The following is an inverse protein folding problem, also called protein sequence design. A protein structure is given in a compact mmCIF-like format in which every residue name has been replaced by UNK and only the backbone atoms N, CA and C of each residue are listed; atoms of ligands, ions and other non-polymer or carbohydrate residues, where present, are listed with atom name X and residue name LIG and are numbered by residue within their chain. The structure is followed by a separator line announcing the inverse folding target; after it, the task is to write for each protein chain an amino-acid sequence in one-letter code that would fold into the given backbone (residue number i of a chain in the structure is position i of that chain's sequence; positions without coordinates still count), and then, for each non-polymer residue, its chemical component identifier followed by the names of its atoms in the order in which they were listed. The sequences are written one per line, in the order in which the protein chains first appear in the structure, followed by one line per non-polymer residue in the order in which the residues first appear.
data_IF_823053235760
#
_entry.id   IF_823053235760
#
_cell.length_a   1.000
_cell.length_b   1.000
_cell.length_c   1.000
_cell.angle_alpha   90.00
_cell.angle_beta   90.00
_cell.angle_gamma   90.00
#
_symmetry.space_group_name_H-M   'P 1'
#
loop_
_entity.id
_entity.type
_entity.pdbx_description
1 polymer ?
#
# COMPACT_ATOMS: atom_id res chain seq x y z
N UNK A 1 -2.77 -20.28 -14.50
CA UNK A 1 -1.61 -19.66 -13.31
C UNK A 1 -0.11 -19.09 -14.31
N UNK A 2 -0.43 -17.75 -13.79
CA UNK A 2 0.53 -17.06 -14.56
C UNK A 2 2.01 -16.97 -13.43
N UNK A 3 3.19 -17.38 -14.16
CA UNK A 3 4.22 -17.09 -13.36
C UNK A 3 4.79 -15.89 -13.19
N UNK A 4 5.09 -15.59 -11.80
CA UNK A 4 5.33 -14.02 -11.25
C UNK A 4 6.49 -13.75 -12.92
N UNK A 5 6.52 -12.60 -13.27
CA UNK A 5 7.92 -12.13 -13.90
C UNK A 5 8.64 -11.40 -13.18
N UNK A 6 8.62 -11.41 -12.23
CA UNK A 6 9.23 -10.37 -11.31
C UNK A 6 9.87 -11.38 -9.84
N UNK A 7 11.25 -11.49 -9.27
CA UNK A 7 11.50 -11.94 -8.69
C UNK A 7 11.30 -11.16 -7.17
N UNK A 8 10.70 -9.89 -6.85
CA UNK A 8 10.57 -9.28 -5.91
C UNK A 8 8.39 -9.64 -5.89
N UNK A 9 7.76 -10.20 -6.66
CA UNK A 9 6.60 -10.73 -6.73
C UNK A 9 6.40 -12.08 -6.05
N UNK A 10 7.96 -12.80 -5.73
CA UNK A 10 7.19 -13.77 -5.64
C UNK A 10 7.19 -14.89 -6.54
N UNK A 11 6.40 -16.66 -6.37
CA UNK A 11 6.49 -17.20 -7.42
C UNK A 11 4.99 -18.29 -7.14
N UNK A 12 4.69 -17.48 -5.95
CA UNK A 12 3.19 -17.66 -4.96
C UNK A 12 2.57 -16.49 -4.27
N UNK A 13 1.45 -16.55 -4.44
CA UNK A 13 0.81 -15.73 -3.55
C UNK A 13 -0.36 -16.68 -3.06
N UNK A 14 -1.05 -16.22 -1.87
CA UNK A 14 -2.24 -16.91 -1.03
C UNK A 14 -2.62 -16.06 -0.63
N UNK A 15 -3.95 -15.10 -0.76
CA UNK A 15 -5.16 -14.08 -0.17
C UNK A 15 -6.18 -15.12 0.50
N UNK A 16 -6.76 -14.54 1.62
CA UNK A 16 -7.62 -14.23 1.84
C UNK A 16 -8.34 -13.55 2.76
N UNK A 17 -9.72 -13.53 2.21
CA UNK A 17 -10.32 -12.00 2.45
C UNK A 17 -11.49 -11.84 2.83
N UNK A 18 -12.41 -10.28 3.85
CA UNK A 18 -13.24 -10.50 4.02
C UNK A 18 -13.50 -8.88 3.17
N UNK A 19 -14.67 -8.63 2.49
CA UNK A 19 -14.93 -7.89 1.72
C UNK A 19 -16.78 -7.04 2.47
N UNK A 20 -16.87 -6.21 2.83
CA UNK A 20 -18.36 -5.25 3.21
C UNK A 20 -18.30 -4.05 2.53
N UNK A 21 -19.54 -4.28 1.47
CA UNK A 21 -19.91 -2.93 1.05
C UNK A 21 -20.85 -1.97 0.84
N UNK A 22 -21.47 -1.05 1.33
CA UNK A 22 -22.72 -0.72 1.81
C UNK A 22 -22.54 0.31 0.79
N UNK A 23 -23.84 0.71 -0.02
CA UNK A 23 -24.81 1.69 -0.48
C UNK A 23 -26.13 1.91 -0.04
N UNK A 24 -26.20 3.45 0.26
CA UNK A 24 -27.73 3.93 0.72
C UNK A 24 -27.80 5.10 0.43
N UNK A 25 -29.10 5.08 -0.30
CA UNK A 25 -29.70 6.47 -1.01
C UNK A 25 -30.85 6.89 0.08
N UNK A 26 -30.11 8.04 0.97
CA UNK A 26 -30.79 8.57 1.90
C UNK A 26 -32.13 9.61 1.90
N UNK A 27 -32.04 10.20 0.48
CA UNK A 27 -32.98 10.90 -0.34
C UNK A 27 -32.87 10.68 -1.54
N UNK A 28 -33.99 11.38 -2.78
CA UNK A 28 -33.52 11.39 -3.97
C UNK A 28 -32.40 12.13 -4.52
N UNK A 29 -31.92 13.31 -3.44
CA UNK A 29 -30.82 14.09 -3.80
C UNK A 29 -29.30 13.00 -3.67
N UNK A 30 -29.57 12.51 -2.70
CA UNK A 30 -28.40 12.20 -1.32
C UNK A 30 -27.99 10.55 -1.40
N UNK A 31 -26.36 10.43 -1.62
CA UNK A 31 -26.37 9.13 -1.57
C UNK A 31 -24.87 8.57 -0.57
N UNK A 32 -25.05 8.04 -0.14
CA UNK A 32 -24.25 7.39 0.80
C UNK A 32 -22.88 5.91 0.44
N UNK A 33 -21.96 5.87 0.39
CA UNK A 33 -21.73 4.66 0.17
C UNK A 33 -20.26 4.13 1.44
N UNK A 34 -19.94 3.23 1.49
CA UNK A 34 -18.79 2.61 2.65
C UNK A 34 -18.26 1.40 1.90
N UNK A 35 -17.34 1.12 2.17
CA UNK A 35 -16.45 -0.53 2.24
C UNK A 35 -15.56 -0.32 3.51
N UNK A 36 -15.04 -1.51 4.07
CA UNK A 36 -14.52 -2.29 4.71
C UNK A 36 -13.62 -3.48 4.38
N UNK A 37 -12.96 -3.73 4.77
CA UNK A 37 -12.16 -4.98 4.14
C UNK A 37 -10.99 -5.29 5.03
N UNK A 38 -10.86 -6.44 5.17
CA UNK A 38 -9.69 -7.53 5.92
C UNK A 38 -8.80 -7.99 4.87
N UNK A 39 -7.56 -8.15 4.68
CA UNK A 39 -7.18 -9.34 3.74
C UNK A 39 -5.97 -10.09 4.46
N UNK A 40 -5.70 -11.21 4.52
CA UNK A 40 -4.58 -11.93 4.50
C UNK A 40 -3.85 -12.38 3.77
N UNK A 41 -2.48 -12.00 3.06
CA UNK A 41 -1.37 -12.45 2.09
C UNK A 41 -0.75 -13.22 2.67
N UNK A 42 -0.39 -14.03 1.95
CA UNK A 42 1.01 -15.38 1.67
C UNK A 42 1.82 -14.96 0.47
N UNK A 43 2.84 -14.26 0.69
CA UNK A 43 4.09 -14.04 -0.82
C UNK A 43 4.96 -15.23 -0.36
N UNK A 44 4.76 -16.51 -1.48
CA UNK A 44 6.36 -17.81 -1.24
C UNK A 44 7.44 -17.45 -2.18
N UNK A 45 8.93 -17.52 -1.94
CA UNK A 45 9.65 -16.78 -2.98
C UNK A 45 10.43 -15.64 -2.89
N UNK A 46 9.83 -14.66 -2.16
CA UNK A 46 9.94 -13.43 -2.60
C UNK A 46 11.72 -12.66 -2.41
N UNK A 47 12.26 -12.60 -3.20
CA UNK A 47 13.84 -12.08 -3.59
C UNK A 47 13.90 -10.76 -3.94
N UNK A 48 15.07 -10.16 -3.62
CA UNK A 48 15.11 -8.56 -3.37
C UNK A 48 13.73 -7.90 -3.39
N UNK A 49 12.96 -7.84 -2.32
CA UNK A 49 11.95 -7.44 -1.86
C UNK A 49 11.69 -7.16 -0.59
N UNK A 50 12.08 -6.22 0.06
CA UNK A 50 11.85 -6.41 1.65
C UNK A 50 10.71 -5.48 2.40
N UNK A 51 9.99 -4.87 1.36
CA UNK A 51 8.90 -3.66 1.13
C UNK A 51 7.42 -4.20 1.02
N UNK A 52 6.28 -3.48 1.52
CA UNK A 52 5.38 -3.57 0.96
C UNK A 52 4.91 -3.29 -0.22
N UNK A 53 4.58 -1.67 -0.39
CA UNK A 53 4.20 -1.57 -1.73
C UNK A 53 5.71 -1.03 -2.55
N UNK A 54 6.40 -1.76 -2.96
CA UNK A 54 7.80 -1.30 -3.33
C UNK A 54 7.71 -0.86 -4.67
N UNK A 55 6.74 -1.63 -5.29
CA UNK A 55 6.78 -0.55 -6.67
C UNK A 55 6.26 1.47 -6.20
N UNK A 56 5.65 1.30 -4.93
CA UNK A 56 5.16 2.72 -5.07
C UNK A 56 7.25 3.55 -4.75
N UNK A 57 7.84 2.91 -3.72
CA UNK A 57 8.73 3.34 -3.41
C UNK A 57 9.81 3.37 -3.91
N UNK A 58 9.88 2.63 -5.38
CA UNK A 58 10.67 2.49 -5.84
C UNK A 58 11.93 4.10 -6.54
N UNK A 59 12.98 3.73 -6.96
CA UNK A 59 13.77 3.20 -6.89
C UNK A 59 14.20 2.69 -5.47
N UNK A 60 13.94 3.48 -4.61
CA UNK A 60 14.49 3.36 -3.02
C UNK A 60 13.51 1.72 -2.03
N UNK A 61 14.17 0.78 -3.01
CA UNK A 61 13.54 -0.53 -2.43
C UNK A 61 15.25 -0.63 -1.51
N UNK A 62 14.57 -1.69 -0.30
CA UNK A 62 15.66 -2.95 0.24
C UNK A 62 15.35 -4.01 0.22
N UNK A 63 16.12 -5.00 0.44
CA UNK A 63 16.13 -6.49 -0.77
C UNK A 63 17.65 -6.87 -0.15
N UNK A 64 17.22 -8.60 0.09
CA UNK A 64 18.12 -9.67 0.47
C UNK A 64 18.23 -10.70 -1.06
N UNK A 65 19.40 -11.20 -1.14
CA UNK A 65 19.54 -12.63 -2.06
C UNK A 65 18.74 -13.71 -1.76
N UNK A 66 18.52 -13.93 -0.48
CA UNK A 66 18.15 -15.29 0.17
C UNK A 66 17.00 -15.67 0.02
N UNK A 67 15.83 -14.36 -0.04
CA UNK A 67 14.74 -14.30 0.00
C UNK A 67 13.83 -14.90 1.00
N UNK A 68 12.45 -15.41 0.71
CA UNK A 68 11.51 -16.16 1.58
C UNK A 68 10.09 -16.09 1.64
N UNK A 69 9.61 -16.38 2.89
CA UNK A 69 8.45 -15.95 2.83
C UNK A 69 7.56 -14.14 3.17
N UNK A 70 6.98 -13.58 2.39
CA UNK A 70 6.43 -12.48 3.42
C UNK A 70 4.96 -12.98 3.56
N UNK A 71 4.36 -12.33 4.87
CA UNK A 71 3.05 -12.74 5.41
C UNK A 71 2.80 -11.22 5.57
N UNK A 72 1.72 -11.02 5.37
CA UNK A 72 0.99 -9.74 5.45
C UNK A 72 -0.41 -9.46 5.87
N UNK A 73 -0.66 -8.50 6.32
CA UNK A 73 -1.89 -7.72 6.46
C UNK A 73 -2.84 -6.73 6.30
N UNK A 74 -3.77 -6.61 5.60
CA UNK A 74 -4.07 -4.85 5.20
C UNK A 74 -5.50 -4.85 5.36
N UNK A 75 -5.92 -3.54 6.03
CA UNK A 75 -7.00 -3.01 6.74
C UNK A 75 -7.60 -2.06 6.03
N UNK A 76 -8.17 -1.97 5.26
CA UNK A 76 -8.94 -0.88 4.07
C UNK A 76 -10.13 -0.32 5.07
N UNK A 77 -10.69 0.90 4.79
CA UNK A 77 -11.86 1.56 4.92
C UNK A 77 -12.05 2.71 3.85
N UNK A 78 -13.32 2.42 3.09
CA UNK A 78 -13.69 3.59 2.40
C UNK A 78 -14.85 4.78 2.32
N UNK A 79 -15.03 5.44 2.45
CA UNK A 79 -16.24 5.74 2.24
C UNK A 79 -16.44 7.27 1.36
N UNK A 80 -17.95 7.81 0.94
CA UNK A 80 -18.30 9.06 0.49
C UNK A 80 -19.63 9.28 0.35
N UNK A 81 -19.60 10.49 0.33
CA UNK A 81 -21.11 11.23 0.24
C UNK A 81 -21.22 11.77 -1.32
N UNK A 82 -22.37 11.77 -1.66
CA UNK A 82 -22.56 12.74 -2.65
C UNK A 82 -23.70 13.49 -2.92
N UNK A 83 -24.38 14.05 -3.29
CA UNK A 83 -25.44 15.18 -3.14
C UNK A 83 -25.78 16.13 -4.71
N UNK A 84 -26.72 15.79 -5.29
CA UNK A 84 -27.58 16.94 -5.74
C UNK A 84 -28.23 17.91 -5.26
N UNK A 85 -27.82 19.06 -5.83
CA UNK A 85 -28.77 20.57 -5.36
C UNK A 85 -29.34 21.09 -6.93
N UNK A 86 -30.78 20.97 -7.34
CA UNK A 86 -30.69 21.93 -8.71
C UNK A 86 -30.00 21.05 -9.65
N UNK A 87 -28.98 22.04 -10.22
CA UNK A 87 -27.96 21.84 -11.20
C UNK A 87 -26.71 21.66 -10.71
N UNK A 88 -26.52 21.86 -9.50
CA UNK A 88 -25.24 21.21 -8.92
C UNK A 88 -25.22 19.84 -8.42
N UNK A 89 -24.38 19.01 -8.94
CA UNK A 89 -23.62 17.75 -8.11
C UNK A 89 -22.48 17.98 -7.11
N UNK A 90 -22.48 17.69 -6.00
CA UNK A 90 -21.12 17.51 -5.45
C UNK A 90 -20.88 16.22 -4.37
N UNK A 91 -19.26 16.06 -4.38
CA UNK A 91 -19.41 15.03 -3.47
C UNK A 91 -18.13 14.98 -2.86
N UNK A 92 -17.28 14.05 -1.85
CA UNK A 92 -16.89 13.98 -0.96
C UNK A 92 -16.46 12.60 -0.60
N UNK A 93 -15.27 11.94 -0.78
CA UNK A 93 -14.63 10.17 -0.81
C UNK A 93 -13.58 10.51 0.67
N UNK A 94 -12.83 9.54 1.29
CA UNK A 94 -12.26 9.06 2.15
C UNK A 94 -12.14 7.52 2.27
N UNK A 95 -10.71 7.61 2.14
CA UNK A 95 -10.03 6.12 2.09
C UNK A 95 -8.76 6.22 2.71
N UNK A 96 -9.26 5.00 3.53
CA UNK A 96 -7.46 4.77 4.69
C UNK A 96 -7.22 3.12 4.70
N UNK A 97 -6.05 3.16 4.36
CA UNK A 97 -5.26 1.85 4.24
C UNK A 97 -4.16 1.84 5.41
N UNK A 98 -4.50 0.16 5.80
CA UNK A 98 -3.11 0.18 7.23
C UNK A 98 -2.63 -1.47 5.89
N UNK A 99 -1.62 -1.58 6.34
CA UNK A 99 -0.95 -2.28 5.88
C UNK A 99 0.54 -3.20 6.50
N UNK A 100 0.56 -4.04 7.09
CA UNK A 100 1.57 -4.76 7.66
C UNK A 100 2.35 -5.91 7.22
N UNK A 101 3.88 -6.09 6.95
CA UNK A 101 3.94 -6.99 6.60
C UNK A 101 5.47 -7.64 7.07
N UNK A 102 5.52 -9.15 7.44
CA UNK A 102 6.88 -9.85 8.12
C UNK A 102 7.32 -11.21 7.54
N UNK A 103 8.62 -10.95 7.91
CA UNK A 103 9.06 -12.44 7.74
C UNK A 103 9.75 -13.06 8.82
N UNK A 104 9.65 -14.26 9.49
CA UNK A 104 9.89 -15.02 10.29
C UNK A 104 11.88 -15.47 10.12
N UNK A 105 12.16 -15.69 8.91
CA UNK A 105 13.50 -15.84 8.85
C UNK A 105 14.51 -14.19 8.49
N UNK A 106 15.88 -14.77 8.99
CA UNK A 106 16.56 -13.39 8.65
C UNK A 106 17.23 -12.91 7.02
N UNK A 107 17.11 -12.11 6.67
CA UNK A 107 16.48 -10.63 7.34
C UNK A 107 15.25 -10.43 7.60
N UNK A 108 14.38 -10.61 9.29
CA UNK A 108 13.70 -10.17 9.22
C UNK A 108 13.33 -8.99 8.91
N UNK A 109 12.24 -8.03 8.41
CA UNK A 109 11.55 -7.21 7.49
C UNK A 109 10.50 -7.05 8.65
N UNK A 110 10.05 -5.85 9.39
CA UNK A 110 8.47 -5.72 9.35
C UNK A 110 8.39 -4.61 9.13
N UNK A 111 7.32 -4.44 8.14
CA UNK A 111 7.29 -3.15 7.64
C UNK A 111 5.71 -3.08 8.05
N UNK A 112 5.58 -1.34 7.97
CA UNK A 112 4.37 -0.79 8.21
C UNK A 112 3.80 0.09 7.08
N UNK A 113 2.27 0.41 6.64
CA UNK A 113 2.37 1.06 5.92
C UNK A 113 0.76 1.89 5.89
N UNK A 114 0.95 2.96 6.28
CA UNK A 114 -0.12 3.79 5.69
C UNK A 114 -0.55 4.53 4.87
N UNK A 115 -2.02 4.43 4.13
CA UNK A 115 -2.13 5.14 2.69
C UNK A 115 -3.93 5.71 3.15
N UNK A 116 -3.85 6.98 3.13
CA UNK A 116 -4.91 8.28 3.63
C UNK A 116 -5.20 8.94 2.09
N UNK A 117 -6.49 8.73 1.77
CA UNK A 117 -6.92 9.34 0.67
C UNK A 117 -8.23 10.18 0.80
N UNK A 118 -8.38 11.15 -0.16
CA UNK A 118 -9.47 12.04 0.49
C UNK A 118 -9.71 12.90 -0.82
N UNK A 119 -11.09 13.09 -1.34
CA UNK A 119 -11.41 13.55 -2.47
C UNK A 119 -12.16 14.29 -2.55
N UNK A 120 -12.69 15.39 -3.31
CA UNK A 120 -13.74 16.54 -3.58
C UNK A 120 -13.95 17.18 -4.56
N UNK A 121 -15.16 16.27 -5.12
CA UNK A 121 -15.66 16.91 -6.34
C UNK A 121 -17.06 17.63 -6.37
N UNK A 122 -16.86 18.77 -7.47
CA UNK A 122 -17.89 19.51 -7.89
C UNK A 122 -18.27 19.28 -9.62
N UNK A 123 -19.73 19.20 -9.45
CA UNK A 123 -20.44 19.61 -11.08
C UNK A 123 -21.15 20.06 -11.16
N UNK A 124 -21.48 20.87 -12.23
CA UNK A 124 -22.65 21.88 -13.05
C UNK A 124 -23.27 21.31 -14.14
N UNK A 125 -24.70 21.02 -14.06
CA UNK A 125 -25.42 20.48 -14.98
C UNK A 125 -25.90 21.77 -16.12
N UNK A 126 -25.20 21.87 -16.97
CA UNK A 126 -26.28 22.98 -18.31
C UNK A 126 -26.34 22.57 -19.46
N UNK A 127 -27.98 21.95 -19.48
CA UNK A 127 -28.44 21.64 -20.18
C UNK A 127 -28.06 20.49 -20.54
N UNK A 128 -28.07 20.43 -21.56
CA UNK A 128 -27.13 18.74 -22.00
C UNK A 128 -25.73 18.74 -21.69
N UNK A 129 -24.77 19.59 -21.27
CA UNK A 129 -23.82 19.41 -21.01
C UNK A 129 -23.82 19.16 -19.23
N UNK A 130 -22.47 18.55 -18.99
CA UNK A 130 -22.03 18.32 -17.35
C UNK A 130 -21.06 18.78 -17.49
N UNK A 131 -20.41 19.65 -16.70
CA UNK A 131 -19.33 20.66 -16.20
C UNK A 131 -18.75 19.32 -14.91
N UNK A 132 -17.38 19.14 -14.70
CA UNK A 132 -17.04 18.95 -13.49
C UNK A 132 -15.65 19.04 -12.63
N UNK A 133 -15.23 18.97 -11.84
CA UNK A 133 -13.82 19.53 -11.17
C UNK A 133 -13.92 18.70 -10.28
N UNK A 134 -12.73 18.03 -10.13
CA UNK A 134 -12.27 17.05 -8.60
C UNK A 134 -10.79 17.61 -8.45
N UNK A 135 -10.60 17.33 -6.89
CA UNK A 135 -9.47 17.49 -6.29
C UNK A 135 -9.00 16.17 -5.18
N UNK A 136 -7.58 15.47 -5.59
CA UNK A 136 -7.37 14.30 -5.18
C UNK A 136 -6.51 14.52 -3.90
N UNK A 137 -6.15 14.24 -3.05
CA UNK A 137 -5.43 14.44 -2.42
C UNK A 137 -4.88 12.76 -1.37
N UNK A 138 -3.69 12.13 -1.43
CA UNK A 138 -3.08 11.22 -1.07
C UNK A 138 -1.73 11.57 -0.08
N UNK A 139 -1.85 11.00 1.08
CA UNK A 139 -0.90 10.69 1.76
C UNK A 139 -0.75 9.47 1.87
N UNK A 140 0.83 8.76 1.57
CA UNK A 140 1.04 7.49 1.89
C UNK A 140 2.59 7.33 2.56
N UNK A 141 2.58 6.69 3.95
CA UNK A 141 4.02 6.35 4.80
C UNK A 141 3.79 5.13 5.06
N UNK A 142 4.74 4.64 4.49
CA UNK A 142 5.74 3.40 5.07
C UNK A 142 6.81 3.46 5.66
N UNK A 143 6.89 2.81 6.85
CA UNK A 143 8.03 2.16 8.05
C UNK A 143 8.58 1.02 7.49
N UNK A 144 10.06 0.65 7.46
CA UNK A 144 10.25 -0.59 7.26
C UNK A 144 11.64 -0.83 8.45
N UNK A 145 11.41 -1.87 9.36
CA UNK A 145 12.46 -2.34 10.30
C UNK A 145 13.04 -3.69 9.96
N UNK A 146 14.23 -3.54 9.59
CA UNK A 146 14.76 -5.33 10.00
C UNK A 146 15.90 -5.47 11.10
N UNK A 147 15.41 -6.76 11.08
CA UNK A 147 15.84 -7.00 12.23
C UNK A 147 16.83 -8.54 11.81
N UNK A 148 18.19 -9.06 12.61
CA UNK A 148 18.78 -10.15 12.68
C UNK A 148 18.91 -10.77 13.96
N UNK A 149 18.40 -11.62 14.04
CA UNK A 149 18.69 -12.72 15.10
C UNK A 149 19.53 -13.68 15.34
N UNK A 150 19.80 -14.33 14.18
CA UNK A 150 20.28 -15.72 13.79
C UNK A 150 22.07 -15.34 13.50
N UNK A 151 22.70 -15.81 13.95
CA UNK A 151 24.18 -15.95 13.86
C UNK A 151 24.89 -16.72 12.26
N UNK A 152 23.54 -17.39 11.54
CA UNK A 152 23.63 -18.04 10.73
C UNK A 152 22.56 -17.44 9.65
N UNK A 153 22.75 -17.05 8.15
CA UNK A 153 22.11 -16.03 7.68
C UNK A 153 22.55 -15.18 6.49
N UNK A 154 21.81 -14.78 5.75
CA UNK A 154 22.39 -13.11 4.96
C UNK A 154 22.43 -12.57 6.35
N UNK A 155 23.90 -11.64 6.67
CA UNK A 155 23.58 -10.77 7.43
C UNK A 155 23.92 -9.19 6.97
N UNK A 156 23.63 -9.67 5.13
CA UNK A 156 23.41 -8.39 4.31
C UNK A 156 22.59 -7.66 3.59
N UNK A 157 21.80 -6.63 3.60
CA UNK A 157 20.62 -5.85 3.14
C UNK A 157 21.18 -4.89 2.24
N UNK A 158 20.97 -4.88 0.80
CA UNK A 158 20.83 -4.23 0.06
C UNK A 158 19.97 -2.96 -0.25
N UNK A 159 20.55 -1.49 -0.12
CA UNK A 159 19.46 -0.58 -0.41
C UNK A 159 19.58 -0.09 -1.85
N UNK A 160 18.63 -0.42 -2.39
CA UNK A 160 18.75 0.28 -3.56
C UNK A 160 18.20 1.98 -3.90
N UNK A 161 19.13 2.26 -4.78
CA UNK A 161 19.16 3.94 -4.96
C UNK A 161 18.87 3.97 -6.14
N UNK A 162 18.84 3.23 -7.38
CA UNK A 162 18.27 3.84 -9.11
C UNK A 162 19.79 3.34 -9.47
N UNK A 163 19.42 3.57 -10.54
CA UNK A 163 20.26 3.43 -12.18
C UNK A 163 21.65 2.10 -11.80
N UNK A 164 21.21 1.49 -11.11
CA UNK A 164 22.00 0.10 -11.22
C UNK A 164 22.82 0.44 -9.56
N UNK A 165 22.56 1.62 -9.26
CA UNK A 165 23.41 1.78 -7.88
C UNK A 165 22.88 0.89 -6.36
N UNK A 166 23.30 0.47 -5.61
CA UNK A 166 23.16 0.35 -4.30
C UNK A 166 24.21 0.33 -3.50
N UNK A 167 24.05 0.03 -1.81
CA UNK A 167 24.51 0.22 -1.12
C UNK A 167 24.49 -1.40 0.11
N UNK A 168 25.42 -2.39 0.37
CA UNK A 168 25.35 -3.11 1.23
C UNK A 168 25.64 -2.60 2.43
N UNK A 169 24.51 -2.81 3.67
CA UNK A 169 24.59 -2.76 5.04
C UNK A 169 24.55 -4.13 5.46
N UNK A 170 26.11 -4.60 5.87
CA UNK A 170 26.04 -5.62 6.75
C UNK A 170 25.91 -5.16 8.33
N UNK A 171 24.40 -6.42 9.04
CA UNK A 171 24.24 -5.83 10.31
C UNK A 171 25.02 -7.27 10.56
N UNK A 172 25.37 -6.68 11.94
CA UNK A 172 26.22 -7.52 12.98
C UNK A 172 25.02 -8.37 14.05
N UNK A 173 25.15 -8.60 15.18
CA UNK A 173 24.55 -9.22 16.28
C UNK A 173 23.50 -8.07 16.63
N UNK A 174 22.30 -8.17 16.51
CA UNK A 174 21.18 -7.41 16.91
C UNK A 174 20.90 -5.77 16.34
N UNK A 175 21.15 -5.72 14.93
CA UNK A 175 21.52 -4.24 14.60
C UNK A 175 20.41 -4.87 13.59
N UNK A 176 19.52 -3.43 13.84
CA UNK A 176 18.27 -2.95 13.32
C UNK A 176 18.45 -1.89 12.38
N UNK A 177 17.48 -1.65 10.95
CA UNK A 177 17.68 -0.87 10.19
C UNK A 177 16.43 -0.56 9.95
N UNK A 178 16.44 1.05 10.40
CA UNK A 178 15.04 1.61 9.97
C UNK A 178 15.07 2.20 8.65
N UNK A 179 13.77 1.68 7.62
CA UNK A 179 14.03 2.66 6.67
C UNK A 179 12.34 3.47 6.86
N UNK A 180 12.40 5.02 6.30
CA UNK A 180 10.83 5.79 6.28
C UNK A 180 10.73 5.76 4.95
N UNK A 181 9.54 5.76 4.21
CA UNK A 181 9.00 6.36 3.18
C UNK A 181 8.09 6.97 3.51
N UNK A 182 8.16 8.44 3.11
CA UNK A 182 6.66 9.19 3.40
C UNK A 182 6.59 10.16 1.85
N UNK A 183 5.26 10.03 1.45
CA UNK A 183 4.94 10.92 0.01
C UNK A 183 3.65 11.26 -0.32
N UNK A 184 3.57 12.21 -1.04
CA UNK A 184 2.24 12.91 -0.91
C UNK A 184 1.80 13.15 -2.59
N UNK A 185 0.71 12.95 -2.89
CA UNK A 185 0.66 12.97 -4.35
C UNK A 185 -0.68 14.02 -4.50
N UNK A 186 -0.79 15.14 -5.43
CA UNK A 186 -1.82 15.97 -5.51
C UNK A 186 -2.58 15.92 -7.07
N UNK A 187 -3.28 15.66 -7.46
CA UNK A 187 -3.32 15.80 -8.26
C UNK A 187 -4.67 17.06 -8.90
#
# INVERSE_FOLDING_TARGET
KGKASLKQEGDKDTRIGVDVNSFVILSERDRVFGSAGYRSEKQENVLWNENIDWKLIAPYVTGDSIGGFLKGETYYFNGGYASESGSWIWGITGGYRASHNYRDKDPRPRNTASDLSFALGAGYRLGTYRLGVSADFRLYQQKSEISFLADKGSTSVYHMLGLGMDYVRFAGKQTGTKHQASGGEEA
#
